data_IF_171718161617
#
_entry.id   IF_171718161617
#
_cell.length_a   1.000
_cell.length_b   1.000
_cell.length_c   1.000
_cell.angle_alpha   90.00
_cell.angle_beta   90.00
_cell.angle_gamma   90.00
#
_symmetry.space_group_name_H-M   'P 1'
#
loop_
_entity.id
_entity.type
_entity.pdbx_description
1 polymer ?
#
# COMPACT_ATOMS: atom_id res chain seq x y z
N UNK A 1 12.88 -12.72 -6.45
CA UNK A 1 12.47 -12.22 -5.22
C UNK A 1 13.03 -11.41 -4.92
N UNK A 2 12.10 -10.19 -4.45
CA UNK A 2 11.81 -9.06 -3.93
C UNK A 2 12.53 -8.73 -2.38
N UNK A 3 13.35 -8.18 -2.31
CA UNK A 3 13.52 -7.46 -0.53
C UNK A 3 12.43 -6.31 -0.32
N UNK A 4 12.77 -6.05 0.80
CA UNK A 4 12.59 -4.34 1.27
C UNK A 4 13.36 -3.85 2.14
N UNK A 5 13.29 -2.78 2.19
CA UNK A 5 13.97 -1.55 3.00
C UNK A 5 12.82 -0.83 3.43
N UNK A 6 12.59 -0.22 4.91
CA UNK A 6 11.70 1.03 4.37
C UNK A 6 12.25 2.16 4.23
N UNK A 7 11.64 3.05 3.58
CA UNK A 7 11.69 4.43 2.93
C UNK A 7 12.24 5.21 3.95
N UNK A 8 13.28 5.95 3.14
CA UNK A 8 13.82 7.76 4.11
C UNK A 8 13.85 8.33 3.82
N UNK A 9 14.20 9.38 3.84
CA UNK A 9 13.89 11.40 3.01
C UNK A 9 14.57 11.29 2.12
N UNK A 10 15.32 10.46 1.93
CA UNK A 10 15.90 10.39 0.34
C UNK A 10 15.10 9.77 -0.53
N UNK A 11 14.03 9.05 -0.47
CA UNK A 11 13.56 8.44 -0.93
C UNK A 11 12.13 9.32 -1.37
N UNK A 12 12.31 10.62 -1.62
CA UNK A 12 10.68 11.54 -1.85
C UNK A 12 10.98 11.77 -2.89
N UNK A 13 12.08 12.16 -3.74
CA UNK A 13 11.59 12.31 -4.94
C UNK A 13 11.56 10.76 -5.95
N UNK A 14 11.44 9.76 -5.13
CA UNK A 14 10.83 8.46 -6.39
C UNK A 14 9.53 8.39 -5.75
N UNK A 15 9.53 8.62 -4.39
CA UNK A 15 7.99 8.23 -4.56
C UNK A 15 6.91 9.25 -4.92
N UNK A 16 7.77 10.77 -5.16
CA UNK A 16 6.79 11.64 -5.91
C UNK A 16 6.45 11.54 -6.94
N UNK A 17 7.21 10.75 -7.82
CA UNK A 17 7.18 9.86 -9.48
C UNK A 17 6.19 9.33 -9.61
N UNK A 18 6.28 7.89 -8.24
CA UNK A 18 5.14 7.03 -8.30
C UNK A 18 4.09 7.65 -7.97
N UNK A 19 3.57 8.78 -7.12
CA UNK A 19 2.62 8.95 -7.15
C UNK A 19 1.57 9.88 -7.77
N UNK A 20 2.62 10.70 -8.78
CA UNK A 20 2.08 11.39 -9.60
C UNK A 20 1.87 10.48 -11.25
N UNK A 21 2.27 9.07 -11.26
CA UNK A 21 2.08 8.73 -12.34
C UNK A 21 0.25 8.71 -12.65
N UNK A 22 0.50 8.65 -14.61
CA UNK A 22 -1.45 8.67 -14.32
C UNK A 22 -1.80 7.30 -14.17
N UNK A 23 -1.34 6.15 -13.65
CA UNK A 23 -2.30 5.29 -13.41
C UNK A 23 -2.65 5.23 -12.02
N UNK A 24 -1.31 5.54 -11.20
CA UNK A 24 -1.81 5.31 -9.74
C UNK A 24 -2.94 6.94 -9.61
N UNK A 25 -2.68 7.68 -9.98
CA UNK A 25 -3.86 9.11 -9.55
C UNK A 25 -5.10 8.63 -10.42
N UNK A 26 -5.09 7.47 -11.55
CA UNK A 26 -6.42 7.29 -12.28
C UNK A 26 -7.43 6.10 -10.82
N UNK A 27 -6.38 5.44 -10.58
CA UNK A 27 -7.04 4.68 -9.20
C UNK A 27 -6.84 4.98 -7.53
N UNK A 28 -6.46 6.52 -7.84
CA UNK A 28 -6.62 6.84 -6.07
C UNK A 28 -8.27 8.07 -6.06
N UNK A 29 -8.12 7.62 -4.87
CA UNK A 29 -10.02 8.44 -4.67
C UNK A 29 -9.44 9.96 -4.83
N UNK A 30 -8.53 10.24 -4.43
CA UNK A 30 -8.10 11.76 -4.77
C UNK A 30 -7.32 11.33 -6.26
N UNK A 31 -7.65 11.59 -7.46
CA UNK A 31 -7.12 11.87 -8.71
C UNK A 31 -6.40 13.25 -9.14
N UNK A 32 -6.53 14.46 -7.93
CA UNK A 32 -5.56 15.18 -9.18
C UNK A 32 -4.24 15.26 -8.74
N UNK A 33 -3.21 15.82 -9.77
CA UNK A 33 -1.56 16.00 -9.51
C UNK A 33 -1.52 16.23 -8.06
N UNK A 34 -0.65 16.13 -7.90
CA UNK A 34 0.19 15.99 -6.44
C UNK A 34 1.21 17.18 -6.39
N UNK A 35 1.24 17.94 -5.92
CA UNK A 35 2.25 19.47 -5.83
C UNK A 35 3.34 18.92 -5.18
N UNK A 36 4.29 19.13 -5.37
CA UNK A 36 5.94 19.20 -4.95
C UNK A 36 5.91 18.98 -3.61
N UNK A 37 5.93 20.03 -2.84
CA UNK A 37 5.78 20.94 -1.93
C UNK A 37 4.89 19.96 -0.92
N UNK A 38 3.81 20.02 -0.99
CA UNK A 38 2.73 18.98 -0.32
C UNK A 38 3.37 17.71 -0.09
N UNK A 39 3.65 16.80 -1.72
CA UNK A 39 4.66 16.11 -1.21
C UNK A 39 5.41 15.55 -0.40
N UNK A 40 6.45 16.70 -0.61
CA UNK A 40 7.74 16.65 0.91
C UNK A 40 7.14 16.91 2.06
N UNK A 41 6.50 17.83 2.61
CA UNK A 41 5.68 17.66 3.83
C UNK A 41 4.60 16.26 4.00
N UNK A 42 4.06 15.89 3.17
CA UNK A 42 3.45 14.83 3.83
C UNK A 42 4.26 13.62 3.94
N UNK A 43 5.32 13.03 3.10
CA UNK A 43 6.19 12.22 3.00
C UNK A 43 7.23 12.49 4.24
N UNK A 44 7.74 12.85 4.55
CA UNK A 44 8.77 13.37 5.48
C UNK A 44 8.14 13.75 7.20
N UNK A 45 6.58 13.99 6.80
CA UNK A 45 5.61 13.59 8.47
C UNK A 45 5.35 11.96 8.16
N UNK A 46 5.45 11.07 7.54
CA UNK A 46 5.30 10.12 7.06
C UNK A 46 6.11 8.80 7.18
N UNK A 47 7.39 9.36 6.55
CA UNK A 47 8.65 8.45 7.19
C UNK A 47 8.80 8.41 8.54
N UNK A 48 8.81 9.64 9.23
CA UNK A 48 9.05 9.77 10.91
C UNK A 48 8.04 8.93 11.59
N UNK A 49 7.12 8.76 11.11
CA UNK A 49 5.63 8.35 11.96
C UNK A 49 5.72 7.03 12.30
N UNK A 50 5.60 6.64 13.70
CA UNK A 50 5.60 5.25 14.20
C UNK A 50 4.04 4.67 13.85
N UNK A 51 3.02 5.23 13.48
CA UNK A 51 1.94 4.83 13.80
C UNK A 51 1.35 4.56 11.58
N UNK A 52 3.27 4.54 10.81
CA UNK A 52 2.77 4.55 9.02
C UNK A 52 4.41 3.46 9.33
N UNK A 53 4.23 2.69 8.32
CA UNK A 53 5.19 1.54 7.55
C UNK A 53 5.13 1.85 5.99
N UNK A 54 6.22 2.55 6.05
CA UNK A 54 6.36 2.83 4.02
C UNK A 54 7.83 1.65 3.94
N UNK A 55 6.91 0.85 3.34
CA UNK A 55 7.89 -0.88 2.39
C UNK A 55 8.55 -0.21 1.53
N UNK A 56 9.86 0.23 0.93
CA UNK A 56 10.42 0.31 -0.18
C UNK A 56 10.71 -1.16 -0.98
N UNK A 57 10.35 -1.92 -2.09
CA UNK A 57 10.50 -3.31 -2.41
C UNK A 57 11.58 -2.75 -3.56
N UNK A 58 12.63 -3.60 -3.81
CA UNK A 58 13.71 -4.21 -4.58
C UNK A 58 13.72 -5.17 -5.07
N UNK A 59 14.24 -5.52 -6.52
CA UNK A 59 14.52 -6.33 -7.25
C UNK A 59 15.94 -7.21 -6.61
N UNK A 60 16.42 -8.12 -7.21
CA UNK A 60 17.48 -8.98 -6.87
C UNK A 60 19.04 -8.06 -7.46
N UNK A 61 18.53 -6.79 -8.73
CA UNK A 61 19.83 -5.72 -9.04
C UNK A 61 19.86 -4.65 -8.45
N UNK A 62 18.75 -4.61 -7.18
CA UNK A 62 18.72 -3.51 -6.07
C UNK A 62 18.12 -2.06 -6.97
N UNK A 63 17.24 -2.58 -7.70
CA UNK A 63 16.58 -1.43 -8.35
C UNK A 63 14.88 -1.32 -7.88
N UNK A 64 14.49 -0.36 -7.40
CA UNK A 64 13.12 -0.13 -7.19
C UNK A 64 12.07 -0.26 -7.58
N UNK A 65 11.45 -1.58 -6.93
CA UNK A 65 10.13 -1.45 -7.92
C UNK A 65 8.65 -1.40 -7.77
N UNK A 66 8.48 -0.91 -6.43
CA UNK A 66 7.41 -0.58 -6.10
C UNK A 66 7.51 -0.52 -4.31
N UNK A 67 6.47 -0.01 -3.89
CA UNK A 67 5.90 0.64 -2.69
C UNK A 67 4.39 -0.24 -2.47
N UNK A 68 4.49 -0.32 -0.62
CA UNK A 68 3.67 -0.70 0.38
C UNK A 68 3.41 0.41 1.37
N UNK A 69 2.17 0.73 1.50
CA UNK A 69 2.52 1.60 2.58
C UNK A 69 1.41 1.27 3.37
N UNK A 70 0.75 1.04 5.01
CA UNK A 70 0.27 0.25 6.00
C UNK A 70 0.14 1.48 7.20
N UNK A 71 -0.68 2.48 7.43
CA UNK A 71 -1.18 3.00 8.27
C UNK A 71 -2.05 2.47 9.65
N UNK A 72 -1.47 2.81 10.83
CA UNK A 72 -2.48 2.43 11.58
C UNK A 72 -3.59 3.58 11.95
N UNK A 73 -4.99 3.05 11.97
CA UNK A 73 -6.00 4.41 12.47
C UNK A 73 -5.78 4.94 13.41
N UNK A 74 -6.26 6.54 12.77
CA UNK A 74 -5.82 7.32 13.65
C UNK A 74 -6.21 7.33 15.54
N UNK A 75 -6.40 6.75 16.12
CA UNK A 75 -7.33 6.24 17.25
C UNK A 75 -6.39 4.78 17.93
N UNK A 76 -5.83 4.04 16.99
CA UNK A 76 -5.78 2.45 16.95
C UNK A 76 -7.03 1.70 17.71
N UNK A 77 -8.14 2.27 17.58
CA UNK A 77 -9.64 1.82 17.76
C UNK A 77 -9.54 0.78 16.85
N UNK A 78 -10.24 -0.34 17.38
CA UNK A 78 -9.75 -1.96 16.68
C UNK A 78 -8.92 -2.26 16.21
N UNK A 79 -7.94 -2.07 16.47
CA UNK A 79 -6.69 -2.64 15.70
C UNK A 79 -6.71 -2.28 14.26
N UNK A 80 -7.02 -1.42 13.40
CA UNK A 80 -7.07 -1.68 11.96
C UNK A 80 -5.92 -0.14 11.42
N UNK A 81 -5.96 -0.98 10.25
CA UNK A 81 -4.88 -0.44 9.23
C UNK A 81 -5.24 -0.02 8.00
N UNK A 82 -4.90 0.60 7.01
CA UNK A 82 -5.03 0.65 5.74
C UNK A 82 -4.21 0.62 5.12
N UNK A 83 -4.11 -0.27 4.33
CA UNK A 83 -2.74 -0.47 3.45
C UNK A 83 -3.29 0.35 1.78
N UNK A 84 -2.20 0.56 1.45
CA UNK A 84 -2.23 1.40 -0.01
C UNK A 84 -0.53 0.39 -0.95
N UNK A 85 -0.72 0.65 -2.31
CA UNK A 85 0.15 -0.58 -3.02
C UNK A 85 0.76 0.03 -4.09
N UNK A 86 1.83 0.75 -4.56
CA UNK A 86 1.59 0.82 -6.04
C UNK A 86 3.33 0.03 -7.03
N UNK A 87 3.00 -0.48 -8.05
CA UNK A 87 4.25 -0.47 -8.54
C UNK A 87 4.70 -0.04 -9.55
N UNK A 88 6.12 0.23 -9.88
CA UNK A 88 6.46 1.30 -10.67
C UNK A 88 5.98 0.47 -12.31
N UNK A 89 5.74 1.68 -13.15
CA UNK A 89 5.18 1.05 -14.66
C UNK A 89 6.25 -0.06 -15.22
N UNK A 90 7.24 0.36 -15.26
CA UNK A 90 8.07 -0.64 -16.00
C UNK A 90 8.13 -2.35 -14.94
N UNK A 91 7.86 -2.21 -14.14
CA UNK A 91 7.52 -3.69 -13.52
C UNK A 91 6.26 -4.17 -13.15
N UNK A 92 4.99 -3.44 -13.71
CA UNK A 92 3.94 -4.15 -13.98
C UNK A 92 3.99 -5.06 -14.76
N UNK A 93 2.94 -6.06 -14.16
CA UNK A 93 2.80 -7.48 -15.08
C UNK A 93 2.93 -8.55 -14.88
N UNK A 94 4.32 -8.34 -13.69
CA UNK A 94 4.96 -9.66 -13.38
C UNK A 94 4.96 -10.04 -11.73
N UNK A 95 3.82 -9.88 -11.79
CA UNK A 95 3.44 -10.73 -10.20
C UNK A 95 4.02 -9.90 -9.36
N UNK A 96 5.01 -8.76 -9.25
CA UNK A 96 5.45 -8.16 -8.23
C UNK A 96 4.27 -7.85 -6.85
N UNK A 97 3.16 -7.58 -7.66
CA UNK A 97 1.82 -6.75 -6.52
C UNK A 97 1.80 -8.06 -5.53
N UNK A 98 1.23 -8.70 -5.63
CA UNK A 98 1.45 -9.73 -5.14
C UNK A 98 2.40 -10.02 -3.94
N UNK A 99 3.41 -10.62 -4.07
CA UNK A 99 4.96 -10.34 -3.91
C UNK A 99 4.99 -9.24 -2.51
N UNK A 100 5.06 -8.18 -3.06
CA UNK A 100 4.60 -6.68 -2.13
C UNK A 100 3.98 -7.05 -1.24
N UNK A 101 2.58 -7.40 -1.49
CA UNK A 101 1.73 -7.33 -0.57
C UNK A 101 1.97 -8.42 0.99
N UNK A 102 2.37 -9.71 0.20
CA UNK A 102 2.36 -10.79 1.15
C UNK A 102 3.75 -10.18 2.01
N UNK A 103 4.75 -9.92 1.52
CA UNK A 103 5.71 -9.88 2.19
C UNK A 103 5.80 -8.12 3.37
N UNK A 104 5.13 -7.06 2.71
CA UNK A 104 4.84 -6.15 3.88
C UNK A 104 3.37 -6.53 4.81
N UNK A 105 2.80 -7.53 4.07
CA UNK A 105 1.75 -7.48 5.34
C UNK A 105 1.72 -8.55 6.29
N UNK A 106 3.12 -9.60 5.82
CA UNK A 106 3.16 -10.83 6.62
C UNK A 106 4.18 -9.94 8.05
N UNK A 107 5.13 -9.16 7.73
CA UNK A 107 6.03 -8.28 8.08
C UNK A 107 5.23 -7.47 9.36
N UNK A 108 4.11 -6.52 8.62
CA UNK A 108 3.49 -5.71 9.33
C UNK A 108 2.21 -6.35 10.44
N UNK A 109 2.30 -7.74 10.11
CA UNK A 109 1.28 -8.30 11.26
C UNK A 109 2.28 -9.40 12.17
N UNK A 110 3.47 -9.40 11.96
CA UNK A 110 4.13 -10.09 12.74
C UNK A 110 4.78 -9.29 14.15
N UNK A 111 4.58 -7.57 13.48
CA UNK A 111 5.26 -6.61 14.47
C UNK A 111 3.81 -6.11 15.33
N UNK A 112 3.11 -6.46 14.67
CA UNK A 112 1.56 -5.46 14.99
C UNK A 112 0.68 -6.82 15.28
N UNK A 113 0.73 -7.69 16.76
CA UNK A 113 -0.35 -8.33 16.65
C UNK A 113 -1.79 -8.25 16.98
N UNK A 114 -2.34 -9.03 16.08
CA UNK A 114 -4.41 -8.27 16.87
C UNK A 114 -4.49 -7.31 15.54
N UNK A 115 -4.19 -6.74 15.25
CA UNK A 115 -4.43 -5.81 13.79
C UNK A 115 -5.05 -6.38 12.50
N UNK A 116 -5.62 -5.24 12.42
CA UNK A 116 -6.14 -6.19 10.53
C UNK A 116 -5.83 -5.05 9.78
N UNK A 117 -5.74 -5.69 8.84
CA UNK A 117 -5.08 -4.84 7.39
C UNK A 117 -6.21 -4.08 6.47
N UNK A 118 -6.90 -3.53 5.91
CA UNK A 118 -7.88 -3.26 5.34
C UNK A 118 -7.32 -2.58 4.06
N UNK A 119 -7.89 -2.76 2.78
CA UNK A 119 -7.73 -2.56 1.77
C UNK A 119 -8.78 -1.91 0.90
N UNK A 120 -8.83 -0.80 0.37
CA UNK A 120 -10.02 -0.02 -0.22
C UNK A 120 -9.57 -0.41 -1.88
N UNK A 121 -10.07 -1.00 -2.50
CA UNK A 121 -9.98 -1.42 -3.97
C UNK A 121 -11.17 -0.98 -4.90
N UNK A 122 -10.82 -0.05 -6.18
CA UNK A 122 -11.87 0.29 -7.12
C UNK A 122 -12.26 -0.94 -7.57
N UNK A 123 -13.59 -1.25 -7.44
CA UNK A 123 -14.51 -2.63 -8.28
C UNK A 123 -13.32 -2.62 -10.28
N UNK A 124 -13.25 -1.39 -10.69
CA UNK A 124 -12.17 -1.82 -11.85
C UNK A 124 -11.05 -1.68 -12.11
N UNK A 125 -10.67 -1.97 -10.63
CA UNK A 125 -9.03 -2.06 -10.62
C UNK A 125 -8.59 -3.61 -10.53
N UNK A 126 -9.13 -4.58 -11.94
CA UNK A 126 -8.78 -6.08 -11.46
C UNK A 126 -7.43 -6.51 -11.06
N UNK A 127 -6.43 -5.68 -11.61
CA UNK A 127 -5.41 -6.59 -11.25
C UNK A 127 -4.81 -6.09 -10.17
N UNK A 128 -5.36 -5.23 -9.21
CA UNK A 128 -5.17 -4.66 -7.58
C UNK A 128 -6.34 -6.04 -6.81
N UNK A 129 -7.06 -6.14 -7.60
CA UNK A 129 -7.84 -6.71 -6.94
C UNK A 129 -7.46 -8.43 -6.62
N UNK A 130 -6.86 -8.81 -7.84
CA UNK A 130 -6.50 -10.02 -8.21
C UNK A 130 -5.40 -10.12 -7.17
N UNK A 131 -4.54 -9.13 -7.22
CA UNK A 131 -3.05 -9.45 -5.99
C UNK A 131 -3.30 -9.30 -4.60
N UNK A 132 -4.33 -8.66 -4.50
CA UNK A 132 -5.18 -8.53 -2.88
C UNK A 132 -5.82 -10.02 -2.45
N UNK A 133 -6.29 -10.80 -3.70
CA UNK A 133 -6.75 -11.97 -3.48
C UNK A 133 -5.93 -12.93 -2.72
N UNK A 134 -4.68 -12.81 -4.17
CA UNK A 134 -3.61 -14.09 -4.14
C UNK A 134 -2.63 -13.57 -2.95
N UNK A 135 -2.83 -12.56 -2.32
CA UNK A 135 -2.11 -12.39 -0.75
C UNK A 135 -2.81 -12.53 -0.33
N UNK A 136 -3.58 -13.14 0.39
CA UNK A 136 -4.61 -13.65 1.01
C UNK A 136 -5.63 -12.92 1.58
N UNK A 137 -5.32 -11.61 1.09
CA UNK A 137 -7.05 -10.97 1.39
C UNK A 137 -8.26 -11.44 1.19
N UNK A 138 -9.33 -11.45 1.99
CA UNK A 138 -10.65 -11.76 1.65
C UNK A 138 -11.40 -10.44 1.84
N UNK A 139 -12.36 -10.57 0.47
CA UNK A 139 -13.86 -9.60 0.54
C UNK A 139 -14.67 -9.46 1.92
N UNK A 140 -14.87 -8.46 2.24
CA UNK A 140 -15.29 -8.02 3.30
C UNK A 140 -16.60 -7.61 3.31
N UNK A 141 -16.83 -6.46 1.80
CA UNK A 141 -17.81 -5.61 1.85
C UNK A 141 -17.64 -4.86 0.65
N UNK A 142 -18.53 -5.00 -0.16
CA UNK A 142 -18.71 -3.79 -1.73
C UNK A 142 -19.87 -3.00 -1.83
N UNK A 143 -19.43 -1.54 -1.49
CA UNK A 143 -19.97 -0.38 -1.39
C UNK A 143 -19.25 0.99 -2.21
N UNK A 144 -19.65 2.01 -2.15
CA UNK A 144 -19.32 3.01 -2.70
C UNK A 144 -18.17 4.15 -1.36
N UNK A 145 -17.11 4.20 -2.38
CA UNK A 145 -16.54 4.87 -1.17
C UNK A 145 -15.77 6.57 -2.09
N UNK A 146 -16.49 7.16 -1.34
CA UNK A 146 -16.21 8.88 -2.25
C UNK A 146 -16.82 9.01 -3.48
N UNK A 147 -17.71 8.39 -3.42
CA UNK A 147 -18.84 8.00 -4.71
C UNK A 147 -17.92 6.99 -5.66
N UNK A 148 -17.03 6.12 -5.73
CA UNK A 148 -16.51 4.94 -6.40
C UNK A 148 -16.58 3.75 -6.11
N UNK A 149 -17.45 3.27 -7.00
CA UNK A 149 -17.77 1.60 -6.21
C UNK A 149 -16.10 1.13 -5.52
N UNK A 150 -16.69 0.43 -5.23
CA UNK A 150 -14.83 -0.54 -4.29
C UNK A 150 -15.02 -1.74 -3.44
N UNK A 151 -14.61 -2.13 -3.62
CA UNK A 151 -14.54 -3.50 -2.82
C UNK A 151 -13.68 -3.20 -1.47
N UNK A 152 -14.15 -3.52 -0.43
CA UNK A 152 -13.09 -3.80 0.70
C UNK A 152 -12.95 -4.44 1.03
N UNK A 153 -11.45 -5.26 1.28
CA UNK A 153 -11.02 -6.46 1.92
C UNK A 153 -9.63 -6.38 3.13
N UNK A 154 -9.75 -7.49 3.84
CA UNK A 154 -9.00 -7.52 4.85
C UNK A 154 -8.26 -8.93 4.92
N UNK A 155 -6.85 -8.54 5.92
CA UNK A 155 -6.04 -9.55 6.00
C UNK A 155 -5.82 -9.81 7.97
N UNK A 156 -5.58 -10.58 8.09
CA UNK A 156 -5.49 -10.68 9.79
C UNK A 156 -4.35 -11.43 10.17
N UNK A 157 -3.81 -11.27 11.16
CA UNK A 157 -2.70 -12.48 11.53
C UNK A 157 -3.56 -13.45 11.99
N UNK A 158 -2.42 -14.99 11.38
CA UNK A 158 -3.27 -15.93 11.65
C UNK A 158 -2.80 -16.66 12.80
N UNK A 159 -2.17 -16.08 14.13
CA UNK A 159 -2.40 -15.96 15.14
C UNK A 159 -3.21 -15.38 16.38
N UNK A 160 -4.41 -14.80 15.49
CA UNK A 160 -5.93 -14.56 15.81
C UNK A 160 -6.87 -16.20 15.59
N UNK A 161 -6.68 -17.31 15.33
CA UNK A 161 -7.41 -18.69 14.87
C UNK A 161 -8.20 -18.97 16.37
#
# INVERSE_FOLDING_TARGET
MLTFRFATREDVDLYFNWTNEAEVRNNSYNSSPVEYPDHVSWFNKRVDAPDCSLYLFLNEEGVPVGQVRIEKGPTGEGRRSVISISTDKQFRGMGHGTEMLQLASDDFLSVNPGYTIVAYIFEVNKASVKSFKNAGYVLTEQKEVKGIPSFIMEKKSHAEH
#
